data_IF_199524648955
#
_entry.id   IF_199524648955
#
_cell.length_a   1.000
_cell.length_b   1.000
_cell.length_c   1.000
_cell.angle_alpha   90.00
_cell.angle_beta   90.00
_cell.angle_gamma   90.00
#
_symmetry.space_group_name_H-M   'P 1'
#
loop_
_entity.id
_entity.type
_entity.pdbx_description
1 polymer ?
#
# COMPACT_ATOMS: atom_id res chain seq x y z
N UNK A 1 1.05 -13.88 -10.18
CA UNK A 1 1.15 -13.76 -8.90
C UNK A 1 1.65 -12.83 -8.14
N UNK A 2 0.75 -11.39 -7.66
CA UNK A 2 1.51 -10.61 -7.05
C UNK A 2 1.58 -11.01 -5.39
N UNK A 3 0.67 -10.94 -4.76
CA UNK A 3 0.84 -11.33 -3.37
C UNK A 3 -0.03 -12.37 -2.80
N UNK A 4 0.82 -13.00 -1.87
CA UNK A 4 -0.02 -14.64 -1.65
C UNK A 4 0.36 -14.42 0.15
N UNK A 5 -1.00 -14.56 0.34
CA UNK A 5 -1.31 -15.25 2.28
C UNK A 5 -2.00 -16.48 2.12
N UNK A 6 -1.12 -17.36 2.99
CA UNK A 6 -1.59 -18.57 3.04
C UNK A 6 -1.98 -18.86 4.59
N UNK A 7 -3.04 -19.09 5.66
CA UNK A 7 -3.34 -19.54 6.57
C UNK A 7 -2.73 -18.41 7.47
N UNK A 8 -2.99 -17.18 7.62
CA UNK A 8 -2.63 -16.58 8.10
C UNK A 8 -3.52 -16.21 9.32
N UNK A 9 -2.53 -15.89 10.64
CA UNK A 9 -3.49 -16.04 12.12
C UNK A 9 -3.01 -14.91 13.10
N UNK A 10 -3.75 -13.96 13.58
CA UNK A 10 -3.37 -12.92 14.57
C UNK A 10 -4.07 -13.08 15.89
N UNK A 11 -3.75 -13.04 16.88
CA UNK A 11 -4.56 -12.68 18.18
C UNK A 11 -3.60 -11.64 18.89
N UNK A 12 -4.74 -10.77 19.71
CA UNK A 12 -3.78 -10.01 20.68
C UNK A 12 -4.49 -10.38 22.19
N UNK A 13 -3.77 -11.09 22.49
CA UNK A 13 -3.97 -11.79 23.62
C UNK A 13 -5.22 -12.95 23.83
N UNK A 14 -6.21 -12.84 24.25
CA UNK A 14 -7.47 -13.49 24.13
C UNK A 14 -8.02 -13.51 22.83
N UNK A 15 -7.76 -12.09 22.18
CA UNK A 15 -8.79 -11.85 21.13
C UNK A 15 -7.84 -12.07 19.51
N UNK A 16 -8.90 -13.13 19.28
CA UNK A 16 -8.33 -13.62 17.57
C UNK A 16 -9.19 -12.45 16.56
N UNK A 17 -7.84 -11.99 16.04
CA UNK A 17 -8.13 -11.11 14.83
C UNK A 17 -8.53 -11.28 13.89
N UNK A 18 -7.44 -12.28 13.49
CA UNK A 18 -7.23 -13.11 11.78
C UNK A 18 -7.41 -14.42 12.14
N UNK A 19 -8.05 -15.56 11.59
CA UNK A 19 -7.82 -16.70 11.87
C UNK A 19 -7.67 -17.40 10.52
N UNK A 20 -7.16 -18.16 10.24
CA UNK A 20 -6.73 -19.25 8.93
C UNK A 20 -6.84 -18.72 7.60
N UNK A 21 -6.63 -17.22 7.43
CA UNK A 21 -6.84 -16.35 6.08
C UNK A 21 -6.38 -16.46 5.07
N UNK A 22 -7.25 -16.68 3.96
CA UNK A 22 -5.93 -17.21 2.83
C UNK A 22 -6.02 -15.71 1.88
N UNK A 23 -5.07 -15.29 1.31
CA UNK A 23 -5.48 -14.14 0.59
C UNK A 23 -4.48 -13.95 -0.63
N UNK A 24 -5.37 -13.86 -1.67
CA UNK A 24 -4.21 -13.58 -3.09
C UNK A 24 -4.58 -12.43 -3.84
N UNK A 25 -3.67 -11.83 -4.51
CA UNK A 25 -4.13 -10.53 -5.72
C UNK A 25 -3.45 -10.63 -6.15
N UNK A 26 -3.92 -10.39 -7.80
CA UNK A 26 -2.65 -10.55 -9.45
C UNK A 26 -2.54 -9.59 -9.59
N UNK A 27 -1.54 -9.46 -10.76
CA UNK A 27 -1.27 -8.25 -11.63
C UNK A 27 -2.62 -7.49 -12.47
N UNK A 28 -2.93 -6.35 -11.98
CA UNK A 28 -4.03 -6.04 -12.66
C UNK A 28 -5.40 -5.83 -11.66
N UNK A 29 -5.26 -6.37 -10.81
CA UNK A 29 -6.58 -6.51 -10.02
C UNK A 29 -6.03 -5.15 -8.58
N UNK A 30 -7.61 -5.00 -8.50
CA UNK A 30 -7.87 -3.91 -8.00
C UNK A 30 -9.27 -4.52 -6.90
N UNK A 31 -8.56 -5.30 -6.01
CA UNK A 31 -8.83 -5.73 -4.48
C UNK A 31 -9.20 -5.01 -3.20
N UNK A 32 -10.85 -5.13 -3.17
CA UNK A 32 -11.38 -3.93 -2.07
C UNK A 32 -11.37 -5.28 -1.02
N UNK A 33 -11.11 -4.51 0.49
CA UNK A 33 -11.51 -4.97 1.58
C UNK A 33 -12.32 -3.89 2.35
N UNK A 34 -13.53 -4.64 2.33
CA UNK A 34 -14.39 -3.69 2.86
C UNK A 34 -14.59 -4.46 4.07
N UNK A 35 -15.19 -3.40 4.98
CA UNK A 35 -15.51 -3.79 6.57
C UNK A 35 -15.83 -2.64 7.90
N UNK A 36 -16.16 -2.65 8.48
CA UNK A 36 -16.84 -1.87 9.63
C UNK A 36 -15.02 -1.86 10.44
N UNK A 37 -15.16 -0.74 11.34
CA UNK A 37 -13.86 -0.09 12.01
C UNK A 37 -13.37 -1.38 12.90
N UNK A 38 -12.20 -1.70 13.61
CA UNK A 38 -12.18 -2.48 14.37
C UNK A 38 -12.28 -4.57 13.85
N UNK A 39 -12.32 -4.49 12.43
CA UNK A 39 -12.65 -5.93 12.00
C UNK A 39 -11.62 -6.19 11.32
N UNK A 40 -9.70 -6.19 11.78
CA UNK A 40 -9.09 -6.50 11.53
C UNK A 40 -8.32 -5.76 10.25
N UNK A 41 -8.72 -4.94 9.70
CA UNK A 41 -8.66 -5.07 8.30
C UNK A 41 -7.04 -3.93 7.98
N UNK A 42 -6.75 -3.05 8.90
CA UNK A 42 -5.68 -2.46 9.24
C UNK A 42 -4.44 -3.39 10.30
N UNK A 43 -5.13 -4.15 10.58
CA UNK A 43 -4.16 -5.46 11.42
C UNK A 43 -3.46 -6.40 9.78
N UNK A 44 -4.32 -6.68 8.93
CA UNK A 44 -3.78 -7.39 7.40
C UNK A 44 -2.72 -6.32 6.95
N UNK A 45 -3.11 -5.19 6.82
CA UNK A 45 -2.60 -4.44 5.77
C UNK A 45 -1.18 -3.89 6.51
N UNK A 46 -0.91 -3.65 8.23
CA UNK A 46 0.32 -3.95 8.81
C UNK A 46 0.99 -5.07 8.64
N UNK A 47 0.12 -6.11 8.90
CA UNK A 47 1.28 -7.14 8.31
C UNK A 47 1.70 -7.49 7.22
N UNK A 48 0.94 -7.67 6.40
CA UNK A 48 1.66 -7.49 4.73
C UNK A 48 2.73 -6.61 4.58
N UNK A 49 2.32 -5.05 5.02
CA UNK A 49 3.53 -4.17 4.80
C UNK A 49 4.84 -4.78 5.22
N UNK A 50 4.78 -5.80 6.45
CA UNK A 50 5.75 -5.73 7.68
C UNK A 50 6.35 -4.56 8.33
N UNK A 51 4.93 -4.29 9.14
CA UNK A 51 4.94 -3.26 9.73
C UNK A 51 4.08 -3.66 11.35
N UNK A 52 4.02 -5.06 11.52
CA UNK A 52 3.52 -6.24 12.37
C UNK A 52 3.63 -7.74 12.21
N UNK A 53 3.87 -8.07 12.55
CA UNK A 53 3.88 -9.76 12.55
C UNK A 53 2.84 -10.60 12.82
N UNK A 54 2.94 -11.45 12.34
CA UNK A 54 1.84 -12.30 12.28
C UNK A 54 2.14 -13.54 13.29
N UNK A 55 1.00 -14.59 13.97
CA UNK A 55 1.42 -15.59 14.76
C UNK A 55 1.56 -16.62 13.89
N UNK A 56 1.01 -16.53 12.63
CA UNK A 56 1.12 -18.43 11.89
C UNK A 56 0.90 -17.21 10.36
N UNK A 57 1.37 -17.71 9.40
CA UNK A 57 1.08 -17.54 8.34
C UNK A 57 2.29 -17.52 6.96
N UNK A 58 2.03 -18.00 5.71
CA UNK A 58 3.15 -17.90 4.86
C UNK A 58 2.81 -16.67 4.37
N UNK A 59 3.50 -15.89 4.33
CA UNK A 59 3.24 -14.59 3.03
C UNK A 59 4.42 -14.46 1.78
N UNK A 60 4.21 -13.90 0.91
CA UNK A 60 5.23 -13.73 -0.15
C UNK A 60 4.86 -12.23 -1.81
N UNK A 61 5.69 -11.73 -2.22
CA UNK A 61 5.45 -11.29 -3.49
C UNK A 61 6.45 -11.69 -4.29
N UNK A 62 6.11 -12.17 -5.51
CA UNK A 62 6.36 -12.43 -6.78
C UNK A 62 7.85 -13.25 -6.34
N UNK A 63 7.48 -14.00 -5.47
CA UNK A 63 8.66 -15.48 -5.10
C UNK A 63 9.39 -14.76 -3.42
N UNK A 64 9.66 -13.48 -2.79
CA UNK A 64 10.33 -13.22 -1.94
C UNK A 64 9.47 -13.36 -0.85
N UNK A 65 9.67 -13.48 -0.23
CA UNK A 65 9.07 -14.41 1.02
C UNK A 65 9.50 -13.15 2.34
N UNK A 66 8.75 -12.99 3.22
CA UNK A 66 8.62 -12.15 4.24
C UNK A 66 8.34 -12.91 5.34
N UNK A 67 7.40 -14.44 5.43
CA UNK A 67 7.59 -15.22 6.37
C UNK A 67 6.99 -16.67 5.91
N UNK A 68 6.99 -17.34 6.59
CA UNK A 68 6.92 -18.93 6.58
C UNK A 68 6.32 -19.37 7.45
N UNK A 69 5.08 -20.26 7.83
CA UNK A 69 4.53 -20.96 8.49
C UNK A 69 5.43 -22.52 9.27
N UNK A 70 5.82 -22.52 10.12
CA UNK A 70 6.75 -24.01 10.21
C UNK A 70 5.55 -25.27 11.38
N UNK A 71 4.15 -24.78 11.26
CA UNK A 71 3.41 -25.16 11.99
C UNK A 71 3.06 -25.26 12.83
N UNK A 72 3.89 -23.87 13.90
CA UNK A 72 4.07 -23.53 15.22
C UNK A 72 3.34 -22.52 15.40
N UNK A 73 4.77 -21.42 14.33
CA UNK A 73 4.78 -19.49 14.61
C UNK A 73 5.30 -19.36 12.87
N UNK A 74 5.06 -18.42 12.71
CA UNK A 74 5.48 -17.45 11.49
C UNK A 74 6.97 -17.20 11.58
N UNK A 75 7.83 -17.68 10.73
CA UNK A 75 8.86 -17.98 10.79
C UNK A 75 9.58 -16.72 9.62
N UNK A 76 9.92 -15.86 9.84
CA UNK A 76 10.05 -14.35 9.48
C UNK A 76 11.79 -14.58 8.87
N UNK A 77 11.82 -14.07 7.09
CA UNK A 77 12.94 -13.93 6.52
C UNK A 77 13.92 -12.84 6.96
N UNK A 78 14.92 -13.21 6.39
CA UNK A 78 16.22 -12.32 7.16
C UNK A 78 16.00 -11.01 6.78
N UNK A 79 16.73 -10.27 7.54
CA UNK A 79 16.64 -8.51 7.01
C UNK A 79 16.97 -8.28 5.60
N UNK A 80 17.96 -9.06 5.28
CA UNK A 80 17.96 -8.28 3.80
C UNK A 80 16.71 -8.77 2.68
N UNK A 81 16.59 -10.16 3.21
CA UNK A 81 15.18 -10.72 2.32
C UNK A 81 14.17 -9.77 2.81
N UNK A 82 13.73 -9.59 3.93
CA UNK A 82 12.53 -8.59 4.48
C UNK A 82 12.65 -7.09 3.95
N UNK A 83 13.70 -6.86 3.74
CA UNK A 83 14.13 -5.50 2.93
C UNK A 83 13.35 -5.38 0.99
N UNK A 84 14.24 -6.71 0.19
CA UNK A 84 13.92 -7.23 -0.54
C UNK A 84 11.89 -7.18 -1.12
N UNK A 85 11.70 -7.92 -0.19
CA UNK A 85 9.96 -7.88 -0.48
C UNK A 85 9.35 -6.59 -0.12
N UNK A 86 9.94 -5.90 1.15
CA UNK A 86 9.14 -4.49 1.37
C UNK A 86 9.53 -3.61 0.06
N UNK A 87 10.52 -3.72 -0.92
CA UNK A 87 10.42 -2.91 -1.87
C UNK A 87 9.66 -3.24 -2.83
N UNK A 88 9.33 -4.66 -2.93
CA UNK A 88 7.63 -4.90 -3.93
C UNK A 88 6.42 -4.17 -3.43
N UNK A 89 6.45 -3.71 -1.92
CA UNK A 89 5.23 -3.06 -1.61
C UNK A 89 5.21 -1.25 -1.54
N UNK A 90 4.29 -0.65 -2.17
CA UNK A 90 4.15 0.40 -2.22
C UNK A 90 2.77 0.88 -0.95
N UNK A 91 2.60 1.69 0.26
CA UNK A 91 1.94 1.92 1.18
C UNK A 91 1.23 3.43 0.98
N UNK A 92 0.26 3.48 1.09
CA UNK A 92 -0.51 5.28 0.87
C UNK A 92 -1.25 5.31 2.14
N UNK A 93 -1.14 5.67 3.12
CA UNK A 93 -1.87 5.92 4.40
C UNK A 93 -2.97 6.87 4.33
N UNK A 94 -3.63 6.66 5.04
CA UNK A 94 -4.88 7.40 5.31
C UNK A 94 -4.67 8.96 5.56
N UNK A 95 -3.83 9.05 6.39
CA UNK A 95 -3.17 10.55 7.18
C UNK A 95 -2.01 11.13 5.91
N UNK A 96 -1.80 10.53 4.75
CA UNK A 96 -0.73 10.33 4.12
C UNK A 96 0.49 10.19 4.57
N UNK A 97 1.13 10.66 5.74
CA UNK A 97 2.21 10.84 6.42
C UNK A 97 3.46 10.96 5.46
N UNK A 98 3.38 12.70 4.98
CA UNK A 98 4.58 12.86 4.45
C UNK A 98 5.24 13.61 5.80
N UNK A 99 6.73 13.69 5.31
CA UNK A 99 7.31 14.62 5.64
C UNK A 99 7.23 15.90 5.67
N UNK A 100 6.78 16.41 6.84
CA UNK A 100 6.61 18.06 6.88
C UNK A 100 7.30 19.32 6.52
N UNK A 101 8.83 18.66 6.93
CA UNK A 101 9.86 19.19 6.77
C UNK A 101 10.82 19.41 5.62
N UNK A 102 10.00 17.85 4.65
CA UNK A 102 10.71 17.78 3.45
C UNK A 102 9.87 18.25 1.97
N UNK A 103 10.51 18.86 0.90
CA UNK A 103 9.68 19.73 0.30
C UNK A 103 9.06 18.13 -0.55
N UNK A 104 7.79 18.29 -1.27
CA UNK A 104 7.67 17.18 -2.55
C UNK A 104 8.53 16.26 -2.71
N UNK A 105 9.54 16.49 -3.70
CA UNK A 105 10.35 16.01 -4.27
C UNK A 105 11.05 15.21 -3.41
N UNK A 106 11.72 15.89 -1.68
CA UNK A 106 12.44 15.49 -1.04
C UNK A 106 11.62 14.31 -0.10
N UNK A 107 10.49 14.32 -0.03
CA UNK A 107 9.30 13.63 0.09
C UNK A 107 9.49 11.67 -0.71
N UNK A 108 9.43 12.14 -1.87
CA UNK A 108 9.59 11.49 -2.87
C UNK A 108 10.65 10.57 -3.00
N UNK A 109 11.97 11.07 -3.48
CA UNK A 109 13.27 10.82 -2.96
C UNK A 109 13.98 10.13 -1.95
N UNK A 110 13.68 10.67 -0.68
CA UNK A 110 14.05 9.89 0.67
C UNK A 110 13.97 8.26 0.79
N UNK A 111 13.00 7.57 0.54
CA UNK A 111 13.59 6.14 0.93
C UNK A 111 14.31 5.23 -0.22
N UNK A 112 14.63 5.72 -1.53
CA UNK A 112 15.33 5.61 -2.45
C UNK A 112 16.84 5.47 -2.32
N UNK A 113 16.73 6.85 -2.15
CA UNK A 113 18.17 8.01 -1.96
C UNK A 113 18.53 7.04 -0.25
N UNK A 114 18.08 6.72 0.32
CA UNK A 114 18.45 6.41 1.84
C UNK A 114 18.92 4.55 1.30
N UNK A 115 18.29 4.02 0.56
CA UNK A 115 18.96 2.55 0.17
C UNK A 115 19.80 2.58 -0.94
N UNK A 116 20.61 3.76 -1.33
CA UNK A 116 21.14 3.93 -2.45
C UNK A 116 21.11 3.12 -3.55
N UNK A 117 19.63 3.42 -4.03
CA UNK A 117 19.32 2.84 -5.24
C UNK A 117 19.89 3.16 -6.61
N UNK A 118 19.84 4.82 -6.62
CA UNK A 118 20.23 5.52 -7.88
C UNK A 118 21.21 6.79 -7.09
N UNK A 119 21.72 7.61 -7.97
CA UNK A 119 22.41 8.98 -7.21
C UNK A 119 21.30 9.77 -7.12
N UNK A 120 21.48 11.43 -6.60
CA UNK A 120 20.07 11.93 -6.16
C UNK A 120 19.30 12.88 -7.43
N UNK A 121 20.33 12.93 -8.37
CA UNK A 121 19.79 13.83 -10.00
C UNK A 121 18.85 12.64 -10.31
N UNK A 122 19.45 11.34 -10.75
CA UNK A 122 18.70 10.31 -11.55
C UNK A 122 16.99 10.28 -10.80
N UNK A 123 17.26 10.31 -9.16
CA UNK A 123 16.21 10.27 -8.49
C UNK A 123 15.04 11.39 -8.52
N UNK A 124 15.78 12.62 -8.66
CA UNK A 124 14.77 14.04 -8.96
C UNK A 124 14.15 13.83 -10.29
N UNK A 125 14.82 13.69 -11.02
CA UNK A 125 14.32 13.45 -12.41
C UNK A 125 13.04 12.12 -12.38
N UNK A 126 13.55 10.80 -11.71
CA UNK A 126 12.33 10.22 -11.99
C UNK A 126 11.08 10.51 -10.70
N UNK A 127 11.22 11.12 -9.73
CA UNK A 127 10.56 12.27 -8.84
C UNK A 127 9.67 13.01 -10.05
N UNK A 128 10.31 13.42 -10.57
CA UNK A 128 9.79 14.81 -11.49
C UNK A 128 8.03 14.06 -12.59
N UNK A 129 9.17 13.11 -13.56
CA UNK A 129 8.09 12.18 -13.87
C UNK A 129 6.95 11.83 -13.11
N UNK A 130 6.91 11.13 -11.90
CA UNK A 130 5.73 10.74 -11.17
C UNK A 130 5.21 11.91 -10.90
N UNK A 131 5.44 12.86 -10.46
CA UNK A 131 4.57 14.05 -9.98
C UNK A 131 4.34 14.41 -11.61
N UNK A 132 4.25 14.71 -12.53
CA UNK A 132 3.65 14.97 -13.90
C UNK A 132 2.71 14.18 -14.33
N UNK A 133 3.17 12.11 -13.90
CA UNK A 133 2.38 11.28 -13.98
C UNK A 133 0.82 11.21 -13.29
N UNK A 134 1.08 12.34 -11.95
CA UNK A 134 -0.34 12.56 -10.71
C UNK A 134 -0.85 13.87 -10.92
N UNK A 135 -0.37 15.26 -12.14
CA UNK A 135 -0.47 16.38 -12.13
C UNK A 135 -0.31 16.91 -10.91
N UNK A 136 0.93 17.48 -10.94
CA UNK A 136 1.73 17.85 -10.02
C UNK A 136 3.51 18.61 -10.30
N UNK A 137 3.32 18.36 -11.74
CA UNK A 137 4.83 19.14 -11.90
C UNK A 137 5.17 20.65 -11.58
N UNK A 138 4.01 21.33 -11.06
CA UNK A 138 4.43 22.71 -10.85
C UNK A 138 4.42 22.41 -8.94
N UNK A 139 4.66 21.43 -8.60
CA UNK A 139 4.41 20.81 -6.80
C UNK A 139 5.75 20.71 -5.97
N UNK A 140 6.77 20.64 -7.38
CA UNK A 140 8.24 19.55 -7.18
C UNK A 140 8.92 20.44 -5.56
N UNK A 141 9.09 21.71 -5.54
CA UNK A 141 9.71 22.53 -4.65
C UNK A 141 8.74 23.16 -3.13
N UNK A 142 8.02 22.78 -3.31
CA UNK A 142 6.67 23.26 -2.45
C UNK A 142 6.65 22.30 -0.69
N UNK A 143 6.30 22.85 -0.06
CA UNK A 143 6.25 21.66 1.51
C UNK A 143 4.74 21.09 1.43
N UNK A 144 4.62 20.15 2.13
CA UNK A 144 3.24 19.42 2.15
C UNK A 144 2.09 20.52 2.88
N UNK A 145 3.01 21.27 3.47
CA UNK A 145 1.64 22.29 4.34
C UNK A 145 0.84 23.23 3.22
N UNK A 146 1.31 23.42 1.93
CA UNK A 146 0.11 24.35 1.33
C UNK A 146 -0.16 23.70 0.15
N UNK A 147 -0.15 22.42 -0.13
CA UNK A 147 -0.98 21.32 -0.63
C UNK A 147 -2.54 21.24 0.04
N UNK A 148 -3.52 21.03 -0.75
CA UNK A 148 -4.48 20.77 -0.87
C UNK A 148 -4.66 18.69 -0.32
N UNK A 149 -5.79 18.58 0.23
CA UNK A 149 -6.06 16.88 0.91
C UNK A 149 -5.72 15.98 -0.60
N UNK A 150 -6.37 16.72 -1.81
CA UNK A 150 -6.13 15.66 -3.12
C UNK A 150 -4.78 15.37 -3.58
N UNK A 151 -4.19 16.82 -3.30
CA UNK A 151 -2.64 16.61 -3.44
C UNK A 151 -1.16 16.03 -2.93
N UNK A 152 -1.67 16.34 -1.85
CA UNK A 152 -1.51 15.63 -0.46
C UNK A 152 -1.53 13.87 -0.68
N UNK A 153 -2.57 13.55 -1.22
CA UNK A 153 -2.66 12.35 -1.59
C UNK A 153 -1.79 11.22 -3.10
N UNK A 154 -1.94 12.29 -4.04
CA UNK A 154 -1.04 12.26 -5.03
C UNK A 154 0.41 12.31 -5.07
N UNK A 155 0.70 13.31 -3.95
CA UNK A 155 2.07 13.21 -3.81
C UNK A 155 2.53 11.86 -2.89
N UNK A 156 1.70 11.10 -1.91
CA UNK A 156 1.61 10.13 -1.16
C UNK A 156 2.14 8.74 -2.18
N UNK A 157 0.73 8.63 -2.97
CA UNK A 157 0.92 7.65 -4.25
C UNK A 157 2.16 8.05 -4.92
N UNK A 158 2.78 9.24 -5.66
CA UNK A 158 4.12 9.24 -6.05
C UNK A 158 4.98 8.98 -5.39
N UNK A 159 4.68 8.86 -4.03
CA UNK A 159 6.01 8.47 -3.28
C UNK A 159 6.17 6.80 -3.46
N UNK A 160 5.16 6.25 -3.00
CA UNK A 160 5.16 5.12 -3.11
C UNK A 160 5.29 4.25 -4.20
N UNK A 161 5.09 4.74 -5.20
CA UNK A 161 5.47 4.54 -6.85
C UNK A 161 7.29 4.49 -6.82
N UNK A 162 7.83 4.98 -6.08
CA UNK A 162 9.21 6.15 -6.24
C UNK A 162 10.26 4.40 -6.22
N UNK A 163 9.43 2.98 -5.47
CA UNK A 163 10.21 1.92 -5.58
C UNK A 163 9.49 0.92 -7.00
N UNK A 164 9.12 1.83 -7.44
CA UNK A 164 8.31 0.38 -8.70
C UNK A 164 7.45 -0.57 -8.20
N UNK A 165 6.85 -0.36 -6.93
CA UNK A 165 6.83 -1.56 -6.51
C UNK A 165 5.80 -2.46 -7.42
N UNK A 166 5.35 -3.88 -6.96
CA UNK A 166 4.60 -4.81 -7.83
C UNK A 166 3.13 -4.69 -7.22
N UNK A 167 2.95 -4.51 -6.20
CA UNK A 167 1.84 -4.14 -5.15
C UNK A 167 1.57 -2.70 -4.58
N UNK A 168 0.32 -2.21 -4.23
CA UNK A 168 0.24 -0.92 -4.07
C UNK A 168 -1.20 -0.97 -2.67
N UNK A 169 -0.57 -0.75 -1.14
CA UNK A 169 -1.60 -0.82 -0.79
C UNK A 169 -1.95 0.40 0.04
N UNK A 170 -3.68 0.67 -0.02
CA UNK A 170 -4.17 1.98 0.41
C UNK A 170 -5.31 2.01 1.89
N UNK A 171 -4.54 2.58 2.60
CA UNK A 171 -5.40 2.33 3.74
C UNK A 171 -6.56 3.92 3.87
N UNK A 172 -7.96 3.66 3.69
CA UNK A 172 -8.54 4.69 3.51
C UNK A 172 -8.75 5.76 2.68
N UNK A 173 -7.80 5.24 1.12
CA UNK A 173 -7.44 6.49 0.20
C UNK A 173 -8.74 7.66 0.10
N UNK A 174 -9.78 7.76 0.26
CA UNK A 174 -10.81 9.07 0.19
C UNK A 174 -11.26 9.50 0.70
N UNK A 175 -11.15 8.85 2.58
CA UNK A 175 -12.09 9.41 3.78
C UNK A 175 -11.73 10.65 4.01
N UNK A 176 -10.90 11.55 3.10
CA UNK A 176 -10.62 12.95 4.18
C UNK A 176 -10.65 13.81 2.48
N UNK A 177 -11.28 13.11 1.40
CA UNK A 177 -11.29 13.78 0.05
C UNK A 177 -12.82 14.41 -0.22
N UNK A 178 -12.92 15.67 -0.68
CA UNK A 178 -14.17 15.77 -1.64
C UNK A 178 -14.39 14.65 -2.55
N UNK A 179 -15.57 14.71 -3.45
CA UNK A 179 -16.21 13.63 -4.26
C UNK A 179 -15.61 13.86 -5.43
N UNK A 180 -15.05 14.88 -5.97
CA UNK A 180 -14.12 15.37 -7.31
C UNK A 180 -12.94 14.54 -7.47
N UNK A 181 -12.15 15.10 -6.08
CA UNK A 181 -10.87 14.90 -5.42
C UNK A 181 -10.66 13.63 -5.47
N UNK A 182 -11.95 12.44 -4.51
CA UNK A 182 -11.89 11.05 -4.51
C UNK A 182 -12.26 10.32 -5.97
N UNK A 183 -12.82 11.03 -7.05
CA UNK A 183 -13.20 10.80 -8.05
C UNK A 183 -11.90 10.53 -8.99
N UNK A 184 -10.86 11.53 -8.88
CA UNK A 184 -9.78 11.73 -9.41
C UNK A 184 -8.60 10.48 -9.33
N UNK A 185 -8.60 10.52 -7.61
CA UNK A 185 -7.77 9.27 -6.80
C UNK A 185 -8.24 7.69 -7.41
N UNK A 186 -9.54 7.55 -7.57
CA UNK A 186 -10.30 6.04 -8.49
C UNK A 186 -9.50 6.18 -9.73
N UNK A 187 -9.53 7.13 -10.28
CA UNK A 187 -8.95 7.25 -12.25
C UNK A 187 -7.67 6.79 -11.80
N UNK A 188 -7.06 7.54 -11.15
CA UNK A 188 -5.27 7.58 -11.01
C UNK A 188 -5.36 5.66 -10.40
N UNK A 189 -5.72 5.33 -9.33
CA UNK A 189 -6.05 4.08 -9.08
C UNK A 189 -6.25 2.90 -10.32
N UNK A 190 -7.19 3.12 -11.20
CA UNK A 190 -7.62 2.49 -12.36
C UNK A 190 -6.47 2.23 -12.94
N UNK A 191 -5.78 3.28 -13.18
CA UNK A 191 -4.92 3.30 -14.58
C UNK A 191 -3.73 2.54 -13.66
N UNK A 192 -3.18 2.75 -13.04
CA UNK A 192 -2.03 2.29 -12.16
C UNK A 192 -2.43 0.51 -12.39
N UNK A 193 -3.53 0.15 -12.26
CA UNK A 193 -3.74 -1.35 -12.36
C UNK A 193 -3.79 -1.98 -13.57
N UNK A 194 -4.54 -1.12 -14.41
CA UNK A 194 -4.81 -1.84 -15.70
C UNK A 194 -3.23 -1.37 -17.04
N UNK A 195 -3.25 -0.24 -16.61
CA UNK A 195 -2.01 0.08 -17.87
C UNK A 195 -0.79 -0.09 -17.32
N UNK A 196 -0.14 -0.19 -15.58
CA UNK A 196 1.02 -0.78 -15.66
C UNK A 196 1.05 -1.85 -14.57
N UNK A 197 -0.71 -2.50 -15.00
CA UNK A 197 -0.35 -4.40 -14.12
C UNK A 197 -0.08 -3.99 -12.25
N UNK A 198 -0.30 -3.15 -11.78
CA UNK A 198 0.21 -3.13 -10.63
C UNK A 198 -0.98 -3.40 -10.03
N UNK A 199 -1.05 -4.85 -8.62
CA UNK A 199 -2.00 -5.42 -7.73
C UNK A 199 -2.31 -4.48 -6.94
N UNK A 200 -3.12 -3.75 -6.63
CA UNK A 200 -4.06 -3.06 -5.61
C UNK A 200 -4.60 -3.95 -4.66
N UNK A 201 -4.62 -3.63 -3.50
CA UNK A 201 -4.88 -4.03 -2.28
C UNK A 201 -5.88 -2.04 -1.71
N UNK A 202 -7.10 -2.13 -1.40
CA UNK A 202 -7.50 -1.08 -1.05
C UNK A 202 -8.32 -1.40 0.07
N UNK A 203 -8.10 -0.80 1.27
CA UNK A 203 -8.71 -1.13 2.52
C UNK A 203 -10.02 0.62 3.02
N UNK A 204 -11.34 -0.02 2.98
CA UNK A 204 -12.39 1.10 3.00
C UNK A 204 -13.30 0.48 3.25
N UNK A 205 -13.89 1.70 4.40
CA UNK A 205 -15.80 1.34 4.24
C UNK A 205 -16.76 1.93 3.11
N UNK A 206 -16.21 2.35 2.45
CA UNK A 206 -16.86 3.24 1.92
C UNK A 206 -17.35 2.28 0.43
N UNK A 207 -18.37 2.12 0.45
CA UNK A 207 -19.26 1.27 -0.53
C UNK A 207 -19.43 1.58 -1.79
N UNK A 208 -19.09 2.84 -2.06
CA UNK A 208 -19.73 3.40 -3.14
C UNK A 208 -18.72 3.42 -4.39
N UNK A 209 -17.28 4.00 -3.38
CA UNK A 209 -15.63 3.86 -4.21
C UNK A 209 -15.62 2.44 -4.42
N UNK A 210 -15.62 1.49 -3.69
CA UNK A 210 -15.49 0.27 -3.57
C UNK A 210 -15.18 -0.23 -4.85
N UNK A 211 -17.08 -0.38 -4.67
CA UNK A 211 -17.73 -0.69 -6.40
C UNK A 211 -17.59 -0.03 -7.78
N UNK A 212 -17.04 0.80 -7.32
CA UNK A 212 -16.97 2.27 -9.05
C UNK A 212 -15.85 1.54 -9.18
N UNK A 213 -14.53 1.14 -8.23
CA UNK A 213 -13.08 0.80 -9.09
C UNK A 213 -12.57 -0.34 -8.43
N UNK A 214 -13.22 -1.20 -8.01
CA UNK A 214 -12.52 -2.53 -7.44
C UNK A 214 -13.29 -3.95 -8.79
N UNK A 215 -12.08 -4.49 -9.02
CA UNK A 215 -12.07 -5.79 -9.73
C UNK A 215 -12.84 -6.73 -8.82
N UNK A 216 -12.59 -6.82 -7.77
CA UNK A 216 -13.06 -7.80 -6.48
C UNK A 216 -13.40 -7.41 -5.37
N UNK A 217 -14.37 -7.72 -4.66
CA UNK A 217 -14.62 -7.02 -2.84
C UNK A 217 -14.44 -8.37 -2.30
N UNK A 218 -13.89 -8.19 -1.20
CA UNK A 218 -13.85 -8.68 -0.04
C UNK A 218 -14.51 -8.24 1.58
N UNK A 219 -14.58 -8.95 1.95
CA UNK A 219 -15.50 -8.86 3.84
C UNK A 219 -14.46 -9.17 4.78
N UNK A 220 -13.89 -8.39 5.13
CA UNK A 220 -13.24 -8.46 6.62
C UNK A 220 -14.14 -9.46 7.62
N UNK A 221 -15.42 -9.43 7.50
CA UNK A 221 -15.66 -10.64 7.52
C UNK A 221 -15.05 -12.15 7.61
N UNK A 222 -14.58 -12.59 6.66
CA UNK A 222 -13.36 -13.98 5.83
C UNK A 222 -12.70 -13.76 7.57
N UNK A 223 -12.27 -12.30 8.11
CA UNK A 223 -10.68 -13.22 9.16
C UNK A 223 -11.59 -13.84 10.35
N UNK A 224 -12.32 -14.04 10.75
CA UNK A 224 -13.15 -14.54 11.74
C UNK A 224 -13.80 -16.05 11.87
N UNK A 225 -14.23 -16.66 10.45
CA UNK A 225 -14.68 -17.60 9.63
C UNK A 225 -13.08 -18.91 10.32
#
# INVERSE_FOLDING_TARGET
MSLKVTGLNKAYKDNQVIKDYDFEINPGEVVILLGRSGTGKTTFMRIINNLEEADRGTIEINGKVLSKDNGTKAVYSSNSERRAYQNELGMVFQDYQLFPNLTVIQNLIEAPLAQGLKNKEELIEDGKKLLADVGLSDKTDVFPSTLSGGQKQRVAIARALMLNPSVLCFDEPTSALDRESADQIGGLITALAKDQGKAILIVTHDTVFGKQIGTRIESSTAFAK
#
